data_IF_835064957513
#
_entry.id   IF_835064957513
#
_cell.length_a   1.000
_cell.length_b   1.000
_cell.length_c   1.000
_cell.angle_alpha   90.00
_cell.angle_beta   90.00
_cell.angle_gamma   90.00
#
_symmetry.space_group_name_H-M   'P 1'
#
loop_
_entity.id
_entity.type
_entity.pdbx_description
1 polymer ?
#
# COMPACT_ATOMS: atom_id res chain seq x y z
N UNK A 1 -2.53 -12.22 -12.77
CA UNK A 1 -2.85 -12.00 -11.69
C UNK A 1 -2.07 -12.12 -10.47
N UNK A 2 -1.88 -11.57 -9.99
CA UNK A 2 -0.55 -11.86 -8.79
C UNK A 2 -1.45 -11.29 -7.62
N UNK A 3 -1.51 -12.14 -6.39
CA UNK A 3 -1.87 -11.57 -5.16
C UNK A 3 -1.00 -11.89 -3.97
N UNK A 4 -0.78 -10.93 -3.48
CA UNK A 4 0.32 -10.91 -2.07
C UNK A 4 -0.55 -10.36 -0.85
N UNK A 5 -0.31 -11.64 -0.08
CA UNK A 5 -1.12 -11.36 0.94
C UNK A 5 0.13 -10.99 2.02
N UNK A 6 -0.14 -9.72 2.97
CA UNK A 6 0.87 -8.86 3.92
C UNK A 6 0.60 -9.38 5.40
N UNK A 7 -0.77 -10.19 5.59
CA UNK A 7 -1.38 -10.29 6.63
C UNK A 7 0.36 -10.96 8.03
N UNK A 8 0.14 -10.22 8.71
CA UNK A 8 1.31 -10.88 9.29
C UNK A 8 3.00 -10.02 9.60
N UNK A 9 3.14 -9.50 8.64
CA UNK A 9 4.08 -9.01 8.35
C UNK A 9 4.26 -7.87 8.34
N UNK A 10 3.50 -6.72 8.52
CA UNK A 10 3.68 -5.44 8.79
C UNK A 10 3.33 -5.78 10.49
N UNK A 11 2.97 -6.90 11.06
CA UNK A 11 2.82 -6.68 12.62
C UNK A 11 4.11 -7.54 12.89
N UNK A 12 5.11 -8.44 12.42
CA UNK A 12 5.64 -9.39 12.83
C UNK A 12 7.61 -8.62 12.93
N UNK A 13 7.30 -6.70 11.97
CA UNK A 13 8.34 -6.41 12.10
C UNK A 13 8.44 -5.22 13.82
N UNK A 14 9.66 -5.87 14.39
CA UNK A 14 9.99 -5.18 15.34
C UNK A 14 10.20 -3.62 15.52
N UNK A 15 10.86 -3.18 13.95
CA UNK A 15 11.56 -1.75 13.65
C UNK A 15 10.84 -1.36 13.21
N UNK A 16 10.29 0.29 12.99
CA UNK A 16 9.05 0.99 12.41
C UNK A 16 10.15 1.03 10.48
N UNK A 17 11.66 1.55 10.86
CA UNK A 17 12.07 1.45 9.64
C UNK A 17 11.86 0.56 8.34
N UNK A 18 11.66 -0.59 8.95
CA UNK A 18 11.74 -1.76 8.01
C UNK A 18 10.35 -2.41 7.95
N UNK A 19 9.35 -1.84 8.47
CA UNK A 19 8.21 -2.29 7.96
C UNK A 19 7.75 -0.61 6.81
N UNK A 20 8.27 0.35 7.35
CA UNK A 20 8.40 1.01 6.06
C UNK A 20 8.79 0.77 4.28
N UNK A 21 10.22 0.40 4.98
CA UNK A 21 10.62 -0.21 3.40
C UNK A 21 10.00 -1.87 3.19
N UNK A 22 9.51 -2.25 3.66
CA UNK A 22 8.45 -2.93 2.94
C UNK A 22 7.01 -3.15 2.67
N UNK A 23 6.71 -1.99 3.21
CA UNK A 23 5.49 -1.45 2.58
C UNK A 23 5.92 -0.59 1.33
N UNK A 24 6.96 0.20 1.00
CA UNK A 24 7.38 0.66 -0.06
C UNK A 24 7.07 -0.12 -0.90
N UNK A 25 7.72 -1.22 -0.94
CA UNK A 25 7.92 -2.36 -1.72
C UNK A 25 6.55 -2.75 -2.44
N UNK A 26 6.15 -2.83 -1.80
CA UNK A 26 4.53 -3.43 -1.65
C UNK A 26 3.82 -2.35 -2.59
N UNK A 27 3.73 -1.11 -2.15
CA UNK A 27 3.50 -0.29 -2.85
C UNK A 27 4.48 -0.15 -4.50
N UNK A 28 5.17 0.20 -4.71
CA UNK A 28 6.10 0.07 -5.62
C UNK A 28 5.15 -1.10 -7.38
N UNK A 29 4.79 -2.28 -6.52
CA UNK A 29 4.49 -3.26 -7.05
C UNK A 29 3.16 -3.70 -7.42
N UNK A 30 2.15 -2.63 -6.82
CA UNK A 30 0.60 -2.94 -6.80
C UNK A 30 -0.08 -1.78 -7.20
N UNK A 31 -0.58 -2.44 -8.27
CA UNK A 31 -2.11 -2.13 -8.55
C UNK A 31 -3.15 -1.11 -8.11
N UNK A 32 -3.45 -2.28 -7.04
CA UNK A 32 -4.57 -2.40 -6.32
C UNK A 32 -3.88 -2.95 -4.55
N UNK A 33 -4.20 -2.20 -4.34
CA UNK A 33 -3.90 -2.38 -2.59
C UNK A 33 -5.58 -2.65 -1.73
N UNK A 34 -5.61 -3.79 -1.54
CA UNK A 34 -6.80 -3.98 -0.19
C UNK A 34 -6.53 -4.19 0.97
N UNK A 35 -7.06 -2.74 1.68
CA UNK A 35 -6.04 -2.59 3.05
C UNK A 35 -7.60 -3.33 4.56
N UNK A 36 -7.49 -4.57 4.65
CA UNK A 36 -8.46 -4.44 5.37
C UNK A 36 -8.30 -4.29 7.06
N UNK A 37 -9.57 -3.73 7.63
CA UNK A 37 -9.32 -3.73 8.85
C UNK A 37 -10.88 -4.32 9.84
N UNK A 38 -10.09 -4.16 10.75
CA UNK A 38 -11.36 -5.35 11.86
C UNK A 38 -11.88 -3.90 13.01
N UNK A 39 -12.16 -2.55 12.62
CA UNK A 39 -12.60 -1.76 13.27
C UNK A 39 -13.51 -0.87 12.30
N UNK A 40 -14.66 -0.72 13.06
CA UNK A 40 -15.73 0.25 12.27
C UNK A 40 -15.46 1.48 11.88
N UNK A 41 -14.62 2.00 12.04
CA UNK A 41 -13.94 3.52 11.85
C UNK A 41 -12.44 3.27 10.99
N UNK A 42 -12.02 3.69 9.85
CA UNK A 42 -10.57 4.14 9.41
C UNK A 42 -10.33 4.69 10.40
N UNK A 43 -9.52 4.58 11.12
CA UNK A 43 -8.50 4.88 12.68
C UNK A 43 -7.86 6.54 11.49
N UNK A 44 -7.99 7.78 12.31
CA UNK A 44 -7.08 8.68 11.41
C UNK A 44 -5.82 8.40 11.35
N UNK A 45 -5.17 7.58 12.11
CA UNK A 45 -3.78 7.11 12.23
C UNK A 45 -3.17 7.02 10.73
N UNK A 46 -4.01 5.66 10.34
CA UNK A 46 -4.10 5.00 8.91
C UNK A 46 -3.92 6.11 7.67
N UNK A 47 -4.65 6.77 7.66
CA UNK A 47 -4.87 7.94 6.70
C UNK A 47 -3.25 8.53 6.68
N UNK A 48 -2.77 8.85 8.05
CA UNK A 48 -1.09 9.42 8.23
C UNK A 48 -0.46 8.51 8.07
N UNK A 49 -0.27 7.37 8.32
CA UNK A 49 0.81 6.19 8.26
C UNK A 49 0.40 5.74 6.48
N UNK A 50 -0.61 5.96 6.07
CA UNK A 50 -0.74 5.94 4.19
C UNK A 50 -0.03 6.72 3.49
N UNK A 51 -0.02 8.33 4.27
CA UNK A 51 0.35 9.99 3.70
C UNK A 51 2.10 9.35 3.64
N UNK A 52 2.33 9.14 5.00
CA UNK A 52 3.89 9.45 5.55
C UNK A 52 4.66 8.18 4.39
N UNK A 53 4.05 6.86 4.26
CA UNK A 53 4.32 5.89 2.74
C UNK A 53 4.40 6.45 1.54
N UNK A 54 3.17 7.09 1.13
CA UNK A 54 3.21 7.72 -0.01
C UNK A 54 4.11 8.81 -0.37
N UNK A 55 4.77 9.51 0.60
CA UNK A 55 5.52 10.79 0.82
C UNK A 55 6.97 10.27 0.82
N UNK A 56 7.03 9.07 1.49
CA UNK A 56 8.25 8.01 1.34
C UNK A 56 8.38 7.15 0.25
N UNK A 57 7.46 7.21 -0.65
CA UNK A 57 7.50 6.41 -1.71
C UNK A 57 8.21 7.66 -3.06
N UNK A 58 7.74 8.41 -3.06
CA UNK A 58 7.95 9.38 -4.18
C UNK A 58 9.15 9.97 -3.78
N UNK A 59 9.17 10.36 -2.57
CA UNK A 59 11.02 10.44 -1.97
C UNK A 59 11.96 9.26 -2.61
N UNK A 60 11.62 8.15 -2.70
CA UNK A 60 12.55 7.24 -2.90
C UNK A 60 12.67 7.48 -4.40
N UNK A 61 11.72 6.68 -4.88
CA UNK A 61 11.57 6.64 -6.70
C UNK A 61 11.42 7.63 -7.45
N UNK A 62 11.82 9.10 -7.14
CA UNK A 62 11.15 10.41 -7.96
C UNK A 62 12.41 10.24 -9.12
N UNK A 63 13.55 10.21 -9.26
CA UNK A 63 14.41 9.54 -10.15
C UNK A 63 14.44 8.61 -11.29
N UNK A 64 13.71 7.51 -10.49
CA UNK A 64 13.63 6.23 -11.40
C UNK A 64 12.00 6.87 -11.94
N UNK A 65 11.07 7.05 -11.73
CA UNK A 65 9.90 7.43 -11.68
C UNK A 65 9.87 8.53 -13.31
N UNK A 66 10.68 9.25 -12.76
CA UNK A 66 10.65 10.59 -13.87
C UNK A 66 11.92 10.47 -15.43
N UNK A 67 13.12 8.98 -14.85
CA UNK A 67 13.41 8.33 -16.08
C UNK A 67 12.64 7.31 -16.65
N UNK A 68 11.27 7.07 -16.07
CA UNK A 68 10.07 6.25 -17.04
C UNK A 68 9.18 7.10 -17.49
N UNK A 69 8.76 7.90 -16.99
CA UNK A 69 7.91 8.78 -17.70
C UNK A 69 8.69 9.40 -19.03
N UNK A 70 9.90 9.93 -18.68
CA UNK A 70 10.83 10.30 -19.93
C UNK A 70 10.95 9.49 -20.95
N UNK A 71 11.20 8.04 -21.04
CA UNK A 71 10.97 6.75 -21.72
C UNK A 71 9.78 6.47 -22.30
N UNK A 72 8.70 6.44 -21.33
CA UNK A 72 7.94 5.93 -21.96
C UNK A 72 6.41 7.00 -22.60
N UNK A 73 7.08 8.17 -22.83
CA UNK A 73 6.23 8.98 -22.95
C UNK A 73 4.82 9.82 -22.63
N UNK A 74 4.95 9.21 -20.86
CA UNK A 74 4.35 9.79 -19.92
C UNK A 74 4.08 11.08 -19.69
N UNK A 75 2.77 12.32 -20.03
CA UNK A 75 2.34 13.68 -20.32
C UNK A 75 2.17 13.29 -18.67
N UNK A 76 2.23 12.84 -17.50
CA UNK A 76 1.59 12.94 -16.38
C UNK A 76 2.20 13.21 -15.18
N UNK A 77 1.71 14.11 -14.06
CA UNK A 77 2.04 13.93 -12.88
C UNK A 77 3.01 12.62 -12.31
N UNK A 78 3.73 13.06 -11.38
CA UNK A 78 4.64 11.69 -10.87
C UNK A 78 3.91 10.90 -9.95
N UNK A 79 3.31 11.83 -9.17
CA UNK A 79 2.00 10.97 -8.02
C UNK A 79 0.83 10.11 -8.67
N UNK A 80 0.76 10.54 -9.80
CA UNK A 80 -0.55 9.36 -10.78
C UNK A 80 0.54 8.44 -10.83
N UNK A 81 2.07 7.78 -10.47
CA UNK A 81 2.51 6.93 -10.55
C UNK A 81 2.94 6.38 -9.55
N UNK A 82 1.96 6.60 -8.58
CA UNK A 82 2.22 6.11 -6.96
C UNK A 82 1.10 5.13 -6.85
N UNK A 83 0.93 4.91 -5.76
CA UNK A 83 0.12 3.36 -5.49
C UNK A 83 -0.94 3.49 -6.14
N UNK A 84 -1.03 2.28 -6.66
CA UNK A 84 -2.91 2.28 -7.16
C UNK A 84 -3.68 2.02 -5.96
N UNK A 85 -5.23 2.05 -6.52
CA UNK A 85 -6.10 1.85 -5.89
C UNK A 85 -6.17 1.80 -4.51
N UNK A 86 -6.47 2.24 -3.48
CA UNK A 86 -6.62 1.99 -1.72
C UNK A 86 -8.15 1.76 -1.87
N UNK A 87 -8.42 0.11 -1.51
CA UNK A 87 -9.55 -0.01 -0.93
C UNK A 87 -9.77 -0.42 0.60
N UNK A 88 -10.53 0.64 1.43
CA UNK A 88 -10.64 -0.06 2.81
C UNK A 88 -11.80 -1.23 2.68
N UNK A 89 -11.30 -2.14 3.26
CA UNK A 89 -12.56 -3.20 3.38
C UNK A 89 -12.57 -3.71 4.84
N UNK A 90 -13.94 -3.22 5.58
CA UNK A 90 -14.05 -3.49 6.97
C UNK A 90 -14.35 -5.17 6.83
N UNK A 91 -13.89 -5.72 7.77
CA UNK A 91 -14.34 -7.20 8.13
C UNK A 91 -14.57 -7.60 9.51
N UNK A 92 -15.35 -6.75 10.20
CA UNK A 92 -15.86 -7.25 11.22
C UNK A 92 -16.72 -8.20 11.48
N UNK A 93 -17.62 -7.56 10.41
CA UNK A 93 -19.05 -8.65 10.52
C UNK A 93 -19.05 -9.82 9.25
N UNK A 94 -18.09 -9.87 8.47
CA UNK A 94 -17.25 -10.75 7.50
C UNK A 94 -16.91 -12.15 8.38
N UNK A 95 -17.40 -13.15 7.73
CA UNK A 95 -16.79 -14.55 8.12
C UNK A 95 -15.61 -15.23 6.76
N UNK A 96 -14.57 -15.67 7.24
CA UNK A 96 -13.63 -15.89 6.38
C UNK A 96 -14.42 -17.31 5.78
N UNK A 97 -14.22 -17.64 4.21
CA UNK A 97 -14.94 -18.43 3.67
C UNK A 97 -14.02 -19.70 4.03
N UNK A 98 -14.84 -20.87 4.42
CA UNK A 98 -14.76 -21.78 5.12
C UNK A 98 -14.73 -22.06 6.76
N UNK A 99 -15.05 -21.35 7.26
CA UNK A 99 -14.66 -20.84 8.70
C UNK A 99 -15.91 -22.30 9.15
N UNK A 100 -17.14 -22.87 8.67
CA UNK A 100 -18.41 -23.50 9.14
C UNK A 100 -18.48 -24.74 8.01
N UNK A 101 -17.28 -25.43 7.57
CA UNK A 101 -17.21 -26.58 7.89
C UNK A 101 -16.35 -27.28 8.61
#
# INVERSE_FOLDING_TARGET
>A
MVVIDTEGLLGAMENLSQRTRLLLKVLAISDLIIYRTHADRLHNDLFKFLGDASEAYLKHFTKELKATTARCGLDVPLSTLGPGVIIFHETVYTQLLGAGE
#
